data_IF_549564300512
#
_entry.id   IF_549564300512
#
_cell.length_a   1.000
_cell.length_b   1.000
_cell.length_c   1.000
_cell.angle_alpha   90.00
_cell.angle_beta   90.00
_cell.angle_gamma   90.00
#
_symmetry.space_group_name_H-M   'P 1'
#
loop_
_entity.id
_entity.type
_entity.pdbx_description
1 polymer ?
#
# COMPACT_ATOMS: atom_id res chain seq x y z
N UNK A 1 3.29 -16.89 5.61
CA UNK A 1 2.50 -17.87 4.83
C UNK A 1 0.94 -16.92 5.04
N UNK A 2 0.46 -16.63 3.91
CA UNK A 2 -0.52 -15.24 3.86
C UNK A 2 -1.82 -15.87 4.79
N UNK A 3 -1.99 -17.38 4.27
CA UNK A 3 -3.31 -18.42 5.06
C UNK A 3 -3.12 -17.96 6.70
N UNK A 4 -1.98 -18.19 7.16
CA UNK A 4 -1.72 -18.09 8.80
C UNK A 4 -2.20 -16.48 9.13
N UNK A 5 -1.73 -15.63 8.44
CA UNK A 5 -1.45 -13.80 8.74
C UNK A 5 -3.42 -14.25 8.49
N UNK A 6 -3.98 -14.26 7.24
CA UNK A 6 -5.35 -14.02 7.46
C UNK A 6 -5.98 -14.62 8.52
N UNK A 7 -6.02 -15.75 8.80
CA UNK A 7 -6.30 -16.87 10.15
C UNK A 7 -6.08 -15.97 11.65
N UNK A 8 -5.21 -15.28 11.68
CA UNK A 8 -4.34 -14.61 12.99
C UNK A 8 -5.58 -13.23 12.85
N UNK A 9 -5.97 -12.42 11.81
CA UNK A 9 -6.47 -11.74 11.44
C UNK A 9 -8.49 -12.25 11.96
N UNK A 10 -8.84 -12.76 11.54
CA UNK A 10 -10.11 -13.36 11.88
C UNK A 10 -10.17 -13.53 13.56
N UNK A 11 -9.04 -14.58 14.19
CA UNK A 11 -8.87 -14.39 15.78
C UNK A 11 -8.80 -13.19 16.10
N UNK A 12 -8.01 -12.15 15.73
CA UNK A 12 -8.30 -11.17 16.08
C UNK A 12 -9.90 -10.28 16.16
N UNK A 13 -10.36 -10.33 15.22
CA UNK A 13 -11.55 -9.60 14.77
C UNK A 13 -12.61 -10.57 15.90
N UNK A 14 -12.20 -12.05 16.05
CA UNK A 14 -13.50 -13.01 17.02
C UNK A 14 -13.19 -12.57 18.07
N UNK A 15 -11.71 -11.95 18.59
CA UNK A 15 -11.16 -11.27 19.59
C UNK A 15 -10.82 -12.51 20.92
N UNK A 16 -9.76 -13.74 19.86
CA UNK A 16 -9.10 -14.40 20.19
C UNK A 16 -8.13 -14.25 20.68
N UNK A 17 -7.69 -13.14 19.88
CA UNK A 17 -5.64 -12.82 19.71
C UNK A 17 -6.32 -11.37 19.87
N UNK A 18 -4.73 -10.94 20.52
CA UNK A 18 -4.77 -9.74 21.05
C UNK A 18 -4.75 -8.76 19.24
N UNK A 19 -5.06 -7.96 19.17
CA UNK A 19 -4.88 -6.62 17.58
C UNK A 19 -3.22 -6.61 18.07
N UNK A 20 -2.33 -6.97 16.90
CA UNK A 20 -1.21 -6.32 16.61
C UNK A 20 -0.87 -4.42 16.95
N UNK A 21 0.44 -4.84 17.37
CA UNK A 21 1.22 -3.09 17.64
C UNK A 21 1.47 -2.61 16.05
N UNK A 22 1.12 -1.33 15.32
CA UNK A 22 1.60 -1.41 14.31
C UNK A 22 2.75 -1.43 13.93
N UNK A 23 4.10 -1.80 15.14
CA UNK A 23 5.55 -1.85 14.74
C UNK A 23 5.19 -3.35 14.35
N UNK A 24 4.84 -4.36 14.94
CA UNK A 24 4.74 -5.76 14.52
C UNK A 24 3.86 -6.26 13.08
N UNK A 25 2.70 -4.94 12.86
CA UNK A 25 2.50 -5.36 11.77
C UNK A 25 3.29 -4.95 10.46
N UNK A 26 3.80 -4.13 10.70
CA UNK A 26 4.88 -3.43 9.98
C UNK A 26 6.11 -4.35 9.54
N UNK A 27 6.71 -5.41 10.61
CA UNK A 27 7.13 -6.47 10.11
C UNK A 27 6.67 -7.70 9.69
N UNK A 28 5.18 -8.37 9.69
CA UNK A 28 4.34 -9.08 8.91
C UNK A 28 4.44 -8.34 7.24
N UNK A 29 3.96 -7.27 7.02
CA UNK A 29 4.25 -6.84 6.07
C UNK A 29 4.93 -6.97 5.05
N UNK A 30 6.68 -6.55 6.10
CA UNK A 30 7.87 -6.79 5.15
C UNK A 30 8.05 -8.63 4.92
N UNK A 31 7.61 -9.17 6.12
CA UNK A 31 7.72 -10.57 5.77
C UNK A 31 6.85 -11.57 5.30
N UNK A 32 5.27 -11.02 4.78
CA UNK A 32 4.71 -11.14 3.64
C UNK A 32 5.07 -11.09 2.14
N UNK A 33 5.79 -9.75 1.96
CA UNK A 33 6.65 -9.32 0.61
C UNK A 33 5.29 -9.33 -0.30
N UNK A 34 4.07 -8.71 0.03
CA UNK A 34 3.16 -8.58 -0.83
C UNK A 34 2.58 -7.07 -1.09
N UNK A 35 1.35 -7.16 -0.93
CA UNK A 35 0.96 -5.98 -1.98
C UNK A 35 0.96 -4.80 -0.78
N UNK A 36 0.77 -4.85 0.45
CA UNK A 36 1.18 -3.61 1.39
C UNK A 36 1.78 -2.84 0.88
N UNK A 37 3.74 -3.71 0.49
CA UNK A 37 4.39 -3.43 0.09
C UNK A 37 4.47 -2.25 -0.99
N UNK A 38 3.94 -2.50 -2.05
CA UNK A 38 3.99 -2.54 -3.56
C UNK A 38 3.41 -0.60 -3.06
N UNK A 39 1.52 -0.86 -2.36
CA UNK A 39 1.46 -0.03 -1.79
C UNK A 39 2.10 1.30 -0.81
N UNK A 40 3.04 0.86 -0.07
CA UNK A 40 4.01 1.83 0.23
C UNK A 40 4.67 2.68 -0.35
N UNK A 41 5.38 2.07 -1.34
CA UNK A 41 6.09 2.25 -2.14
C UNK A 41 5.75 3.40 -3.00
N UNK A 42 4.20 2.61 -3.54
CA UNK A 42 3.26 3.86 -4.79
C UNK A 42 3.17 5.44 -3.94
N UNK A 43 3.08 5.58 -2.65
CA UNK A 43 2.97 6.27 -1.61
C UNK A 43 3.99 7.55 -1.62
N UNK A 44 4.91 6.75 -2.25
CA UNK A 44 6.44 7.29 -1.87
C UNK A 44 7.04 7.46 -0.18
N UNK A 45 6.20 6.00 0.14
CA UNK A 45 7.02 6.34 1.61
C UNK A 45 8.25 5.03 1.83
N UNK A 46 8.25 4.33 1.12
CA UNK A 46 8.84 3.09 1.25
C UNK A 46 9.68 3.46 0.06
N UNK A 47 11.38 3.09 -0.01
CA UNK A 47 12.31 2.48 -1.38
C UNK A 47 13.08 1.30 -0.92
N UNK A 48 12.70 -0.12 -1.15
CA UNK A 48 13.04 -1.32 -0.48
C UNK A 48 14.66 -1.09 -0.58
N UNK A 49 14.84 -0.88 -2.19
CA UNK A 49 15.96 -0.97 -3.35
C UNK A 49 17.43 0.18 -2.74
N UNK A 50 16.79 0.88 -1.71
CA UNK A 50 18.05 2.09 -1.16
C UNK A 50 18.55 1.64 0.29
N UNK A 51 17.85 0.45 0.84
CA UNK A 51 18.36 0.24 1.94
C UNK A 51 20.03 -0.82 1.35
N UNK A 52 20.66 -0.79 2.11
CA UNK A 52 22.09 -1.48 2.57
C UNK A 52 21.50 -3.20 2.75
N UNK A 53 20.65 -3.63 3.50
CA UNK A 53 20.80 -4.86 3.84
C UNK A 53 19.15 -5.50 4.19
N UNK A 54 18.61 -6.35 4.41
CA UNK A 54 17.77 -7.23 4.72
C UNK A 54 16.96 -6.53 6.22
N UNK A 55 17.82 -6.01 7.13
CA UNK A 55 17.37 -5.41 8.20
C UNK A 55 17.53 -4.10 8.35
N UNK A 56 17.80 -3.57 7.02
CA UNK A 56 17.19 -1.93 7.42
C UNK A 56 16.55 -1.53 6.19
N UNK A 57 15.99 -2.58 5.40
CA UNK A 57 14.94 -2.81 4.45
C UNK A 57 13.83 -3.08 5.45
N UNK A 58 13.72 -4.05 6.17
CA UNK A 58 12.55 -4.04 7.58
C UNK A 58 12.10 -2.95 8.12
N UNK A 59 13.29 -2.38 8.59
CA UNK A 59 13.03 -1.27 10.18
C UNK A 59 13.05 -0.11 8.61
N UNK A 60 13.15 -0.16 7.13
CA UNK A 60 12.25 0.95 6.74
C UNK A 60 10.76 0.83 6.41
N UNK A 61 10.69 -0.48 6.59
CA UNK A 61 9.16 -0.90 5.60
C UNK A 61 8.35 -0.69 7.12
N UNK A 62 8.72 -1.04 8.42
CA UNK A 62 8.00 -0.88 9.69
C UNK A 62 7.99 0.90 9.94
N UNK A 63 8.85 1.71 9.48
CA UNK A 63 9.50 3.12 9.90
C UNK A 63 7.97 3.73 8.98
N UNK A 64 7.50 3.17 7.73
CA UNK A 64 7.18 3.35 6.80
C UNK A 64 5.11 3.18 7.19
N UNK A 65 5.18 1.92 7.36
CA UNK A 65 3.88 1.67 7.81
C UNK A 65 3.60 2.28 9.01
N UNK A 66 4.41 2.23 10.44
CA UNK A 66 3.76 3.14 11.59
C UNK A 66 3.66 4.70 11.42
N UNK A 67 4.54 5.23 10.47
CA UNK A 67 4.02 6.61 10.20
C UNK A 67 2.92 6.87 9.66
N UNK A 68 2.88 6.22 8.66
CA UNK A 68 1.53 6.14 7.77
C UNK A 68 0.10 5.97 9.03
N UNK A 69 0.07 4.82 9.58
CA UNK A 69 -0.79 4.72 10.48
C UNK A 69 -0.83 5.66 11.42
N UNK A 70 -0.29 6.16 12.47
CA UNK A 70 -0.16 7.18 12.46
C UNK A 70 -0.57 8.49 12.49
N UNK A 71 -0.20 8.74 11.17
CA UNK A 71 -0.45 10.22 10.28
C UNK A 71 -2.22 10.07 10.14
N UNK A 72 -2.67 8.64 9.64
CA UNK A 72 -3.92 8.95 9.36
C UNK A 72 -4.91 8.23 10.47
N UNK A 73 -5.02 8.12 11.54
CA UNK A 73 -5.16 7.32 12.70
C UNK A 73 -5.24 8.98 13.58
N UNK A 74 -4.65 10.35 13.57
CA UNK A 74 -4.86 11.49 13.39
C UNK A 74 -5.65 12.32 13.23
N UNK A 75 -5.26 12.18 11.70
CA UNK A 75 -6.24 12.91 10.46
C UNK A 75 -7.82 12.69 10.45
N UNK A 76 -7.77 11.28 11.05
CA UNK A 76 -9.54 10.89 10.98
C UNK A 76 -10.15 10.99 12.36
N UNK A 77 -11.42 11.74 12.39
CA UNK A 77 -12.33 11.81 13.16
C UNK A 77 -12.47 10.63 13.89
N UNK A 78 -13.24 10.61 15.06
CA UNK A 78 -14.07 9.69 16.10
C UNK A 78 -14.45 8.55 14.62
N UNK A 79 -15.54 9.34 14.54
CA UNK A 79 -16.83 9.15 13.99
C UNK A 79 -16.29 8.21 12.32
N UNK A 80 -15.30 8.93 11.96
CA UNK A 80 -14.69 8.28 10.46
C UNK A 80 -13.76 6.49 11.12
N UNK A 81 -13.17 6.93 11.82
CA UNK A 81 -12.91 5.66 12.25
C UNK A 81 -13.21 4.57 12.95
N UNK A 82 -14.34 4.45 13.49
CA UNK A 82 -16.01 3.81 14.37
C UNK A 82 -16.48 3.57 12.76
N UNK A 83 -16.76 4.55 12.02
CA UNK A 83 -17.76 4.13 10.61
C UNK A 83 -16.72 3.00 9.44
N UNK A 84 -14.94 3.24 9.34
CA UNK A 84 -14.14 2.75 8.53
C UNK A 84 -13.57 1.10 9.20
N UNK A 85 -13.64 1.14 10.21
CA UNK A 85 -13.31 0.21 11.25
C UNK A 85 -11.91 0.21 11.49
N UNK A 86 -11.26 1.57 11.35
CA UNK A 86 -9.72 1.91 10.81
C UNK A 86 -9.42 1.19 12.21
N UNK A 87 -8.25 0.43 11.69
CA UNK A 87 -7.07 -0.12 12.89
C UNK A 87 -5.95 -0.74 11.85
N UNK A 88 -4.60 -1.32 12.43
CA UNK A 88 -3.78 -1.53 11.69
C UNK A 88 -3.86 -2.90 10.86
N UNK A 89 -4.81 -3.80 10.51
CA UNK A 89 -5.07 -4.75 9.52
C UNK A 89 -5.94 -4.12 8.88
N UNK A 90 -6.71 -3.03 8.70
CA UNK A 90 -7.69 -2.60 7.54
C UNK A 90 -6.47 -1.43 6.98
N UNK A 91 -5.66 -1.06 7.50
CA UNK A 91 -4.71 0.00 6.99
C UNK A 91 -3.67 -1.14 6.11
N UNK A 92 -3.44 -2.15 6.36
CA UNK A 92 -2.83 -2.96 5.84
C UNK A 92 -3.55 -3.69 4.56
N UNK A 93 -4.89 -3.95 4.87
CA UNK A 93 -5.75 -4.19 3.58
C UNK A 93 -5.83 -3.46 2.29
N UNK A 94 -5.87 -2.06 3.07
CA UNK A 94 -6.11 -0.72 1.83
C UNK A 94 -5.03 -0.84 1.41
N UNK A 95 -3.51 -0.42 1.73
CA UNK A 95 -2.53 -0.74 0.82
C UNK A 95 -2.53 -1.93 0.07
N UNK A 96 -2.71 -2.95 0.86
CA UNK A 96 -3.32 -3.80 -0.75
C UNK A 96 -3.65 -3.67 -1.88
N UNK A 97 -4.90 -3.28 -1.53
CA UNK A 97 -6.00 -2.81 -2.77
C UNK A 97 -5.55 -1.76 -3.60
N UNK A 98 -4.49 -1.07 -2.83
CA UNK A 98 -4.31 0.32 -3.80
C UNK A 98 -3.88 -0.22 -5.50
N UNK A 99 -4.81 -0.71 -6.03
CA UNK A 99 -4.06 -0.73 -7.08
C UNK A 99 -4.84 0.38 -8.64
N UNK A 100 -4.13 0.90 -9.29
CA UNK A 100 -4.19 2.09 -10.20
C UNK A 100 -5.44 1.36 -10.97
N UNK A 101 -6.20 2.46 -10.79
CA UNK A 101 -7.01 2.51 -11.69
C UNK A 101 -6.33 3.77 -12.37
N UNK A 102 -5.20 3.61 -13.38
CA UNK A 102 -5.11 4.28 -14.47
C UNK A 102 -6.20 3.81 -15.74
N UNK A 103 -6.89 4.20 -16.11
CA UNK A 103 -7.94 4.24 -17.27
C UNK A 103 -7.02 4.98 -18.30
N UNK A 104 -6.89 4.81 -19.37
CA UNK A 104 -6.04 5.13 -20.37
C UNK A 104 -6.47 6.23 -21.15
N UNK A 105 -6.35 7.19 -20.65
CA UNK A 105 -6.10 8.65 -21.32
C UNK A 105 -5.32 9.36 -22.59
N UNK A 106 -5.03 7.98 -23.49
CA UNK A 106 -4.05 7.94 -23.97
C UNK A 106 -4.02 7.67 -25.78
N UNK A 107 -4.61 8.12 -26.68
CA UNK A 107 -4.55 8.24 -28.08
C UNK A 107 -5.47 8.98 -29.02
N UNK A 108 -4.82 10.30 -29.17
CA UNK A 108 -4.90 10.07 -30.98
C UNK A 108 -4.06 11.96 -31.06
N UNK A 109 -2.71 11.94 -30.99
CA UNK A 109 -1.98 12.37 -32.16
C UNK A 109 -2.55 11.89 -33.47
N UNK A 110 -3.38 12.41 -33.94
CA UNK A 110 -3.29 12.68 -35.37
C UNK A 110 -2.57 13.45 -36.41
N UNK A 111 -1.40 13.14 -36.38
CA UNK A 111 -0.27 13.77 -36.79
C UNK A 111 -0.52 13.25 -38.59
N UNK A 112 -1.38 13.80 -39.33
CA UNK A 112 -1.36 14.01 -40.94
C UNK A 112 -0.49 14.38 -41.42
N UNK A 113 1.17 14.07 -41.56
CA UNK A 113 1.72 14.14 -42.62
C UNK A 113 0.96 13.99 -44.14
N UNK A 114 0.57 15.07 -44.61
CA UNK A 114 0.09 14.99 -46.21
C UNK A 114 1.21 15.69 -46.71
N UNK A 115 1.98 14.92 -47.40
CA UNK A 115 2.56 15.09 -48.82
C UNK A 115 3.28 14.20 -49.18
N UNK A 116 3.80 14.20 -50.84
CA UNK A 116 3.83 14.95 -51.44
C UNK A 116 3.61 15.03 -52.82
N UNK A 117 4.02 15.77 -53.94
CA UNK A 117 3.49 15.69 -55.42
C UNK A 117 2.84 15.65 -56.17
N UNK A 118 2.67 16.32 -57.72
CA UNK A 118 3.57 16.58 -58.06
C UNK A 118 2.77 18.09 -59.23
N UNK A 119 3.43 18.40 -60.17
CA UNK A 119 3.78 19.42 -61.63
C UNK A 119 2.56 18.96 -62.21
N UNK A 120 1.58 19.60 -63.20
CA UNK A 120 1.52 19.98 -63.81
C UNK A 120 0.51 21.41 -64.71
#
# INVERSE_FOLDING_TARGET
>A
DLAGVLLAEDLVYAGVVRMPTADKMGDVIYDLSKGAIQGLERLGLLHLKDNANKDAARAACRKAFVELHTWLSGSLTAAQRTKTTYDVIMLEHALCKETVEHDEGGGKDDEREDGPDEDD
#
